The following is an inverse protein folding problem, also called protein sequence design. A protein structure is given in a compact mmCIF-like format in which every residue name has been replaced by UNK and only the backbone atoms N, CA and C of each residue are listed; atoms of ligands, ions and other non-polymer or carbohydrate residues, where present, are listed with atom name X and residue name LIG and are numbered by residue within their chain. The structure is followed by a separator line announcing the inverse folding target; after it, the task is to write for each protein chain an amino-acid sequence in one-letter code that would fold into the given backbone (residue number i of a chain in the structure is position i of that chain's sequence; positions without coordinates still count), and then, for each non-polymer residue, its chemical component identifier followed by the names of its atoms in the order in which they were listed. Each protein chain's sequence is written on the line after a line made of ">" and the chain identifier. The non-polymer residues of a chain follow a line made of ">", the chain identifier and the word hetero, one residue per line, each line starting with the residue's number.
data_IF_699282745983
#
_entry.id   IF_699282745983
#
_cell.length_a   1.000
_cell.length_b   1.000
_cell.length_c   1.000
_cell.angle_alpha   90.00
_cell.angle_beta   90.00
_cell.angle_gamma   90.00
#
_symmetry.space_group_name_H-M   'P 1'
#
loop_
_entity.id
_entity.type
_entity.pdbx_description
1 polymer ?
#
# COMPACT_ATOMS: atom_id res chain seq x y z
N UNK A 1 -51.91 93.60 -22.06
CA UNK A 1 -51.03 94.51 -21.61
C UNK A 1 -51.12 95.25 -20.16
N UNK A 2 -50.13 94.37 -19.06
CA UNK A 2 -50.24 94.71 -17.71
C UNK A 2 -49.63 93.64 -16.94
N UNK A 3 -48.46 93.46 -16.76
CA UNK A 3 -47.63 92.14 -16.05
C UNK A 3 -47.47 92.84 -15.03
N UNK A 4 -47.91 92.30 -13.35
CA UNK A 4 -47.79 93.30 -12.06
C UNK A 4 -47.04 91.89 -11.64
N UNK A 5 -45.85 92.25 -11.04
CA UNK A 5 -44.75 91.34 -10.24
C UNK A 5 -45.69 91.71 -8.70
N UNK A 6 -45.34 89.99 -8.01
CA UNK A 6 -45.88 90.28 -6.40
C UNK A 6 -44.67 89.33 -5.87
N UNK A 7 -44.00 89.73 -4.95
CA UNK A 7 -42.98 88.86 -4.07
C UNK A 7 -43.46 87.53 -3.19
N UNK A 8 -42.42 86.39 -3.58
CA UNK A 8 -43.13 85.39 -2.90
C UNK A 8 -42.49 84.95 -1.78
N UNK A 9 -42.62 84.94 -0.36
CA UNK A 9 -41.63 84.65 0.56
C UNK A 9 -41.53 82.85 1.10
N UNK A 10 -40.08 82.87 1.14
CA UNK A 10 -39.34 81.43 1.38
C UNK A 10 -39.49 80.95 3.01
N UNK A 11 -40.67 80.43 3.37
CA UNK A 11 -40.81 79.64 4.75
C UNK A 11 -39.84 78.54 4.47
N UNK A 12 -39.52 78.42 5.67
CA UNK A 12 -38.06 77.40 5.63
C UNK A 12 -38.39 76.58 6.73
N UNK A 13 -39.08 75.11 6.10
CA UNK A 13 -39.53 74.20 7.30
C UNK A 13 -38.39 73.03 8.16
N UNK A 14 -38.21 73.30 9.12
CA UNK A 14 -37.58 72.68 10.22
C UNK A 14 -38.15 70.85 10.41
N UNK A 15 -37.50 69.92 10.05
CA UNK A 15 -37.94 68.82 9.93
C UNK A 15 -37.25 68.38 11.34
N UNK A 16 -38.85 67.62 12.35
CA UNK A 16 -38.50 67.10 13.29
C UNK A 16 -37.80 65.51 13.45
N UNK A 17 -37.07 65.26 14.05
CA UNK A 17 -36.15 63.98 14.22
C UNK A 17 -37.21 63.15 14.74
N UNK A 18 -37.65 62.09 14.35
CA UNK A 18 -38.39 60.83 15.56
C UNK A 18 -37.04 60.34 16.04
N UNK A 19 -36.41 60.18 17.12
CA UNK A 19 -35.82 59.28 17.48
C UNK A 19 -36.29 58.00 18.24
N UNK A 20 -36.37 57.04 17.34
CA UNK A 20 -36.71 55.88 17.32
C UNK A 20 -35.48 54.94 18.28
N UNK A 21 -35.91 54.51 19.67
CA UNK A 21 -34.75 53.76 20.44
C UNK A 21 -35.07 52.20 19.92
N UNK A 22 -33.84 51.76 19.06
CA UNK A 22 -33.87 50.42 18.59
C UNK A 22 -33.05 49.93 19.94
N UNK A 23 -33.71 48.79 21.10
CA UNK A 23 -32.96 48.24 21.53
C UNK A 23 -31.33 47.37 21.05
N UNK A 24 -30.67 47.55 21.57
CA UNK A 24 -29.74 46.88 20.94
C UNK A 24 -29.58 45.51 21.26
N UNK A 25 -29.49 44.83 20.39
CA UNK A 25 -29.82 43.09 20.25
C UNK A 25 -28.55 43.10 21.00
N UNK A 26 -29.29 41.88 22.58
CA UNK A 26 -27.93 41.59 23.02
C UNK A 26 -27.10 40.78 21.66
N UNK A 27 -25.69 40.65 21.59
CA UNK A 27 -24.77 40.28 20.87
C UNK A 27 -24.47 39.28 21.87
N UNK A 28 -25.08 37.46 21.71
CA UNK A 28 -24.69 36.34 22.45
C UNK A 28 -22.99 36.17 22.10
N UNK A 29 -21.83 36.48 22.99
CA UNK A 29 -20.38 36.17 22.73
C UNK A 29 -20.69 34.76 23.41
N UNK A 30 -20.48 33.67 22.11
CA UNK A 30 -20.50 32.22 22.99
C UNK A 30 -18.97 32.23 22.97
N UNK A 31 -19.01 31.80 24.14
CA UNK A 31 -17.76 31.60 25.17
C UNK A 31 -17.13 30.53 23.84
N UNK A 32 -15.65 30.70 23.19
CA UNK A 32 -15.15 30.14 22.50
C UNK A 32 -15.10 28.50 23.09
N UNK A 33 -15.82 27.39 23.31
CA UNK A 33 -15.87 26.34 23.82
C UNK A 33 -15.53 25.48 22.48
N UNK A 34 -14.21 24.70 22.41
CA UNK A 34 -13.69 23.97 21.69
C UNK A 34 -14.96 22.90 21.29
N UNK A 35 -15.59 23.27 20.22
CA UNK A 35 -16.27 21.99 19.33
C UNK A 35 -15.47 21.16 18.93
N UNK A 36 -15.59 19.68 19.16
CA UNK A 36 -14.87 18.61 18.84
C UNK A 36 -15.41 17.22 19.43
N UNK A 37 -15.13 16.49 19.40
CA UNK A 37 -14.62 14.75 19.95
C UNK A 37 -13.84 14.73 21.08
N UNK A 38 -14.51 14.77 21.95
CA UNK A 38 -13.49 14.83 23.57
C UNK A 38 -12.62 13.53 23.72
N UNK A 39 -13.64 12.35 23.35
CA UNK A 39 -13.26 11.07 23.27
C UNK A 39 -14.30 9.95 22.29
N UNK A 40 -13.40 9.35 21.64
CA UNK A 40 -13.74 7.79 20.70
C UNK A 40 -13.47 6.96 21.04
N UNK A 41 -13.96 6.18 21.15
CA UNK A 41 -13.51 4.59 20.87
C UNK A 41 -14.72 3.41 20.69
N UNK A 42 -13.88 1.88 19.61
CA UNK A 42 -14.77 1.44 19.19
C UNK A 42 -13.92 0.16 20.30
N UNK A 43 -15.47 -0.62 20.40
CA UNK A 43 -15.18 -2.01 21.19
C UNK A 43 -13.79 -1.72 22.56
N UNK A 44 -14.49 -0.54 23.43
CA UNK A 44 -13.32 0.05 23.96
C UNK A 44 -11.49 0.14 23.92
N UNK A 45 -11.35 0.27 22.53
CA UNK A 45 -10.12 1.02 22.02
C UNK A 45 -10.52 2.22 21.95
N UNK A 46 -9.41 3.05 22.56
CA UNK A 46 -9.48 4.32 22.63
C UNK A 46 -9.17 5.17 21.03
N UNK A 47 -9.30 6.03 20.34
CA UNK A 47 -9.26 6.73 19.63
C UNK A 47 -7.49 7.44 19.48
N UNK A 48 -7.01 7.47 18.52
CA UNK A 48 -5.18 8.45 18.84
C UNK A 48 -5.87 9.64 17.77
N UNK A 49 -5.76 10.88 17.96
CA UNK A 49 -5.10 11.93 17.10
C UNK A 49 -4.10 12.12 16.45
N UNK A 50 -4.71 11.95 14.93
CA UNK A 50 -3.56 12.14 14.01
C UNK A 50 -2.88 13.31 13.48
N UNK A 51 -2.14 13.62 13.46
CA UNK A 51 -0.92 14.91 12.58
C UNK A 51 -1.93 15.50 11.98
N UNK A 52 -2.80 14.64 10.83
CA UNK A 52 -3.74 15.64 10.11
C UNK A 52 -4.49 16.25 11.21
N UNK A 53 -5.35 17.63 11.27
CA UNK A 53 -6.26 18.04 11.55
C UNK A 53 -7.55 17.11 11.81
N UNK A 54 -8.40 17.14 12.65
CA UNK A 54 -10.03 16.41 12.74
C UNK A 54 -9.80 15.15 12.35
N UNK A 55 -8.36 14.42 12.37
CA UNK A 55 -8.52 12.99 11.99
C UNK A 55 -7.84 12.26 13.32
N UNK A 56 -9.21 10.89 13.68
CA UNK A 56 -8.54 10.26 14.60
C UNK A 56 -8.41 9.11 14.21
N UNK A 57 -7.59 7.95 14.14
CA UNK A 57 -7.24 6.65 14.33
C UNK A 57 -8.08 5.80 14.94
N UNK A 58 -8.23 4.76 14.93
CA UNK A 58 -8.60 3.21 16.03
C UNK A 58 -8.25 2.22 15.30
N UNK A 59 -7.10 1.64 15.84
CA UNK A 59 -6.40 0.29 16.14
C UNK A 59 -6.96 -0.85 16.15
N UNK A 60 -8.17 -2.08 15.43
CA UNK A 60 -8.81 -2.91 15.90
C UNK A 60 -7.40 -3.92 15.83
N UNK A 61 -7.71 -5.24 16.90
CA UNK A 61 -6.91 -6.09 16.23
C UNK A 61 -7.97 -6.91 14.97
N UNK A 62 -6.67 -8.13 14.72
CA UNK A 62 -6.80 -8.73 13.07
C UNK A 62 -7.73 -8.99 13.60
N UNK A 63 -8.73 -9.55 12.34
CA UNK A 63 -9.90 -10.87 12.16
C UNK A 63 -11.21 -9.96 12.78
N UNK A 64 -11.14 -8.48 13.74
CA UNK A 64 -12.34 -7.84 13.86
C UNK A 64 -13.27 -7.87 12.67
N UNK A 65 -14.76 -7.93 13.14
CA UNK A 65 -15.40 -7.77 11.94
C UNK A 65 -15.87 -6.01 11.91
N UNK A 66 -15.85 -5.65 10.88
CA UNK A 66 -16.06 -4.18 10.74
C UNK A 66 -17.73 -4.05 10.61
N UNK A 67 -18.21 -4.69 9.45
CA UNK A 67 -19.36 -4.20 8.86
C UNK A 67 -20.64 -3.99 10.32
N UNK A 68 -20.46 -4.00 11.28
CA UNK A 68 -21.53 -3.59 12.68
C UNK A 68 -21.09 -3.12 13.69
N UNK A 69 -20.17 -2.22 14.19
CA UNK A 69 -19.64 -1.34 15.15
C UNK A 69 -20.79 -0.24 15.66
N UNK A 70 -20.59 -0.04 17.25
CA UNK A 70 -21.31 0.57 17.97
C UNK A 70 -20.11 1.88 18.50
N UNK A 71 -19.43 2.35 18.02
CA UNK A 71 -18.59 3.48 18.64
C UNK A 71 -19.17 4.41 20.06
N UNK A 72 -18.06 4.58 20.88
CA UNK A 72 -18.70 5.26 22.24
C UNK A 72 -18.16 6.42 21.28
N UNK A 73 -18.61 7.84 21.67
CA UNK A 73 -18.48 9.06 21.47
C UNK A 73 -19.10 10.08 22.80
N UNK A 74 -17.73 10.74 23.04
CA UNK A 74 -18.31 12.30 24.35
C UNK A 74 -17.81 13.05 23.13
N UNK A 75 -18.74 14.16 23.36
CA UNK A 75 -17.94 16.02 22.35
C UNK A 75 -18.65 16.53 23.55
N UNK A 76 -18.04 17.95 22.63
CA UNK A 76 -18.04 19.02 24.03
C UNK A 76 -19.64 19.31 24.50
N UNK A 77 -19.33 19.43 25.52
CA UNK A 77 -20.88 19.98 26.42
C UNK A 77 -22.51 20.68 25.41
N UNK A 78 -23.29 20.25 25.27
CA UNK A 78 -24.23 20.42 24.70
C UNK A 78 -24.25 20.12 23.02
N UNK A 79 -23.37 19.54 22.49
CA UNK A 79 -23.09 19.76 21.43
C UNK A 79 -23.99 18.16 20.76
N UNK A 80 -23.92 18.21 19.73
CA UNK A 80 -24.27 16.65 19.40
C UNK A 80 -23.19 15.76 18.27
N UNK A 81 -23.52 14.69 17.73
CA UNK A 81 -22.05 14.08 16.73
C UNK A 81 -23.02 12.69 15.48
N UNK A 82 -23.36 13.34 14.60
CA UNK A 82 -23.71 12.74 13.77
C UNK A 82 -21.85 11.44 12.57
N UNK A 83 -22.64 10.31 12.77
CA UNK A 83 -22.89 9.36 13.58
C UNK A 83 -23.20 9.41 14.66
N UNK A 84 -24.21 9.10 15.31
CA UNK A 84 -24.62 8.97 17.11
C UNK A 84 -23.91 8.44 17.85
N UNK A 85 -23.33 8.49 19.06
CA UNK A 85 -22.61 7.90 19.92
C UNK A 85 -23.69 6.09 20.00
N UNK A 86 -23.34 5.35 20.08
CA UNK A 86 -23.92 4.00 20.14
C UNK A 86 -24.44 3.22 18.64
N UNK A 87 -24.74 4.09 17.90
CA UNK A 87 -25.29 3.86 16.88
C UNK A 87 -24.29 2.92 16.08
N UNK A 88 -25.42 1.97 15.35
CA UNK A 88 -24.16 0.65 14.77
C UNK A 88 -23.92 1.78 13.26
N UNK A 89 -22.69 1.21 12.84
CA UNK A 89 -21.72 2.23 12.07
C UNK A 89 -21.05 0.73 11.25
N UNK A 90 -20.87 1.15 9.86
CA UNK A 90 -20.36 0.20 8.89
C UNK A 90 -18.54 1.00 8.88
N UNK A 91 -17.80 -0.07 9.35
CA UNK A 91 -16.30 0.20 9.45
C UNK A 91 -15.62 -0.17 8.03
N UNK A 92 -16.27 -1.19 7.17
CA UNK A 92 -15.77 -1.69 6.64
C UNK A 92 -14.64 -1.74 5.43
N UNK A 93 -15.29 -0.20 5.20
CA UNK A 93 -13.90 0.68 4.13
C UNK A 93 -13.26 1.68 4.68
N UNK A 94 -12.84 1.29 5.91
CA UNK A 94 -11.84 1.87 7.07
C UNK A 94 -12.38 3.06 7.73
N UNK A 95 -13.05 4.03 6.73
CA UNK A 95 -13.28 5.32 6.84
C UNK A 95 -14.18 6.19 6.34
N UNK A 96 -14.95 6.47 7.89
CA UNK A 96 -16.23 7.16 7.97
C UNK A 96 -16.22 8.33 8.75
N UNK A 97 -16.94 9.29 7.82
CA UNK A 97 -16.56 10.64 8.50
C UNK A 97 -17.78 11.14 9.91
N UNK A 98 -17.37 11.80 10.63
CA UNK A 98 -18.50 12.14 11.72
C UNK A 98 -18.46 14.11 11.65
N UNK A 99 -19.68 14.35 12.30
CA UNK A 99 -19.82 15.80 12.11
C UNK A 99 -20.30 15.88 13.45
N UNK A 100 -19.64 16.55 13.89
CA UNK A 100 -20.15 17.73 15.71
C UNK A 100 -20.86 18.89 15.48
N UNK A 101 -21.24 19.18 15.95
CA UNK A 101 -22.40 20.44 15.97
C UNK A 101 -23.11 21.13 17.15
N UNK A 102 -23.55 22.10 17.29
CA UNK A 102 -24.09 23.30 18.03
C UNK A 102 -24.28 24.45 17.63
N UNK A 103 -25.55 24.08 17.48
CA UNK A 103 -26.73 25.10 16.94
C UNK A 103 -26.56 25.47 15.10
N UNK A 104 -26.17 26.18 14.93
CA UNK A 104 -25.61 26.34 13.51
C UNK A 104 -23.76 26.50 13.09
N UNK A 105 -23.18 25.49 13.86
CA UNK A 105 -21.57 26.03 13.86
C UNK A 105 -21.53 24.20 13.99
N UNK A 106 -20.64 23.74 13.00
CA UNK A 106 -19.92 22.68 13.26
C UNK A 106 -18.28 22.36 12.95
N UNK A 107 -17.95 20.93 13.28
CA UNK A 107 -16.75 20.70 13.04
C UNK A 107 -17.09 19.17 12.34
N UNK A 108 -16.38 18.61 11.26
CA UNK A 108 -16.19 17.54 10.98
C UNK A 108 -14.79 16.94 10.95
N UNK A 109 -14.82 15.64 11.09
CA UNK A 109 -13.85 14.55 11.58
C UNK A 109 -14.16 13.37 10.95
N UNK A 110 -12.86 13.11 10.16
CA UNK A 110 -12.57 11.38 9.78
C UNK A 110 -12.03 10.52 10.42
N UNK A 111 -13.03 9.71 10.69
CA UNK A 111 -12.63 8.36 11.79
C UNK A 111 -11.73 7.52 10.70
N UNK A 112 -10.70 6.73 10.94
CA UNK A 112 -9.78 6.12 9.87
C UNK A 112 -9.54 4.58 11.12
N UNK A 113 -9.88 3.71 10.81
CA UNK A 113 -9.96 1.87 11.22
C UNK A 113 -8.52 1.79 10.86
N UNK A 114 -7.64 1.08 11.21
CA UNK A 114 -6.28 0.77 11.12
C UNK A 114 -6.75 -0.98 11.48
N UNK A 115 -6.49 -1.80 10.90
CA UNK A 115 -6.14 -3.42 11.21
C UNK A 115 -4.86 -3.78 12.04
N UNK A 116 -4.26 -4.12 13.16
CA UNK A 116 -3.58 -4.93 12.78
C UNK A 116 -3.56 -6.07 12.07
N UNK A 117 -2.58 -6.36 11.61
CA UNK A 117 -2.40 -7.29 10.26
C UNK A 117 -1.87 -8.71 11.24
N UNK A 118 -2.82 -9.58 10.92
CA UNK A 118 -2.51 -11.09 11.28
C UNK A 118 -0.68 -11.58 11.27
N UNK A 119 -1.12 -12.74 12.07
CA UNK A 119 0.40 -13.36 11.75
C UNK A 119 0.83 -14.74 10.47
N UNK A 120 -0.64 -14.57 10.08
CA UNK A 120 -0.21 -15.74 8.94
C UNK A 120 0.65 -15.23 7.83
N UNK A 121 0.65 -16.30 6.71
CA UNK A 121 1.62 -15.32 5.65
C UNK A 121 0.95 -16.11 4.46
N UNK A 122 0.69 -15.46 3.62
CA UNK A 122 -0.29 -15.45 2.12
C UNK A 122 0.41 -16.18 1.08
N UNK A 123 0.34 -17.15 0.43
CA UNK A 123 0.71 -17.48 -0.63
C UNK A 123 -0.13 -17.38 -1.92
N UNK A 124 -0.29 -16.06 -2.39
CA UNK A 124 -1.35 -15.68 -3.34
C UNK A 124 -1.51 -16.19 -4.89
N UNK A 125 -2.77 -16.42 -5.70
CA UNK A 125 -2.61 -16.51 -7.04
C UNK A 125 -4.08 -16.21 -7.32
N UNK A 126 -4.34 -16.36 -8.39
CA UNK A 126 -5.46 -16.07 -9.23
C UNK A 126 -6.73 -17.04 -9.02
N UNK A 127 -6.35 -18.44 -9.20
CA UNK A 127 -6.66 -19.69 -9.09
C UNK A 127 -6.76 -20.14 -7.77
N UNK A 128 -7.74 -21.78 -8.11
CA UNK A 128 -7.80 -22.08 -7.05
C UNK A 128 -6.54 -23.41 -6.67
N UNK A 129 -5.70 -22.70 -7.16
CA UNK A 129 -4.09 -23.61 -6.77
C UNK A 129 -3.10 -22.76 -7.71
N UNK A 130 -1.78 -22.88 -7.14
CA UNK A 130 -1.21 -22.30 -7.87
C UNK A 130 -0.82 -22.52 -9.30
N UNK A 131 -0.79 -21.73 -10.40
CA UNK A 131 -1.08 -22.34 -11.71
C UNK A 131 0.15 -23.01 -12.62
N UNK A 132 1.25 -22.82 -11.81
CA UNK A 132 2.44 -23.46 -12.53
C UNK A 132 3.19 -24.37 -11.69
N UNK A 133 4.02 -25.30 -12.25
CA UNK A 133 4.98 -26.76 -11.76
C UNK A 133 5.86 -25.36 -10.40
N UNK A 134 6.41 -24.37 -10.87
CA UNK A 134 7.02 -23.86 -10.62
C UNK A 134 6.52 -23.32 -9.06
N UNK A 135 5.36 -22.72 -9.51
CA UNK A 135 4.26 -22.06 -8.29
C UNK A 135 3.93 -22.82 -7.29
N UNK A 136 3.62 -24.10 -7.64
CA UNK A 136 3.39 -25.54 -7.22
C UNK A 136 4.48 -25.71 -6.13
N UNK A 137 5.75 -25.82 -6.42
CA UNK A 137 6.85 -26.66 -5.92
C UNK A 137 7.03 -25.27 -4.80
N UNK A 138 7.02 -24.21 -5.60
CA UNK A 138 7.42 -23.12 -3.88
C UNK A 138 6.23 -22.92 -2.78
N UNK A 139 4.59 -23.33 -3.56
CA UNK A 139 3.97 -23.24 -2.62
C UNK A 139 3.78 -24.83 -1.84
N UNK A 140 4.15 -25.50 -2.44
CA UNK A 140 4.49 -27.25 -1.25
C UNK A 140 5.76 -26.85 -0.69
N UNK A 141 6.85 -26.57 -0.63
CA UNK A 141 7.71 -26.16 0.50
C UNK A 141 7.26 -24.75 0.76
N UNK A 142 6.66 -24.10 1.29
CA UNK A 142 6.17 -22.93 1.97
C UNK A 142 4.88 -23.56 2.99
N UNK A 143 4.24 -24.38 2.77
CA UNK A 143 3.41 -25.05 3.76
C UNK A 143 3.87 -26.23 4.26
N UNK A 144 5.10 -26.69 3.82
CA UNK A 144 6.10 -27.79 4.30
C UNK A 144 6.74 -26.42 5.93
N UNK A 145 7.52 -25.90 5.43
CA UNK A 145 8.36 -24.79 5.98
C UNK A 145 7.37 -23.95 7.21
N UNK A 146 6.40 -23.39 6.95
CA UNK A 146 5.47 -22.93 8.08
C UNK A 146 4.58 -23.45 8.29
N UNK A 147 3.69 -24.39 8.07
CA UNK A 147 2.65 -25.21 8.51
C UNK A 147 1.44 -24.75 8.73
N UNK A 148 1.28 -24.45 9.59
CA UNK A 148 -0.33 -23.80 9.78
C UNK A 148 -0.54 -22.49 9.47
N UNK A 149 0.65 -21.66 9.78
CA UNK A 149 1.14 -19.97 9.50
C UNK A 149 0.75 -19.84 7.96
N UNK A 150 0.96 -20.68 7.00
CA UNK A 150 1.59 -20.81 5.34
C UNK A 150 -0.58 -20.85 4.97
N UNK A 151 -0.81 -20.52 4.32
CA UNK A 151 -2.14 -20.28 3.44
C UNK A 151 -1.71 -20.04 2.21
N UNK A 152 -2.48 -20.78 1.23
CA UNK A 152 -2.74 -20.30 -0.30
C UNK A 152 -4.13 -19.58 -0.09
N UNK A 153 -4.00 -18.76 -0.75
CA UNK A 153 -5.20 -17.36 -0.75
C UNK A 153 -5.47 -16.67 -2.26
N UNK A 154 -6.89 -17.43 -2.75
CA UNK A 154 -7.17 -16.51 -3.92
C UNK A 154 -7.52 -14.98 -3.68
N UNK A 155 -6.73 -14.40 -4.75
CA UNK A 155 -7.43 -13.33 -5.00
C UNK A 155 -8.44 -12.59 -4.77
N UNK A 156 -9.85 -13.66 -5.26
CA UNK A 156 -10.88 -13.56 -5.32
C UNK A 156 -11.54 -13.64 -4.05
N UNK A 157 -11.05 -14.63 -2.98
CA UNK A 157 -11.42 -14.35 -1.47
C UNK A 157 -11.08 -13.42 -0.59
N UNK A 158 -9.97 -13.18 -1.42
CA UNK A 158 -9.78 -11.93 -0.76
C UNK A 158 -10.40 -10.55 -0.97
N UNK A 159 -11.06 -10.45 -2.42
CA UNK A 159 -11.47 -9.34 -3.36
C UNK A 159 -13.19 -9.32 -2.69
N UNK A 160 -13.44 -10.61 -2.50
CA UNK A 160 -14.84 -10.89 -1.89
C UNK A 160 -15.17 -10.41 -0.47
N UNK A 161 -13.92 -10.67 0.50
CA UNK A 161 -14.15 -10.77 1.73
C UNK A 161 -14.30 -11.97 2.27
N UNK A 162 -14.33 -13.20 1.45
CA UNK A 162 -14.53 -14.26 2.11
C UNK A 162 -13.31 -14.78 3.28
N UNK A 163 -12.03 -14.39 2.67
CA UNK A 163 -10.79 -14.17 3.85
C UNK A 163 -10.44 -12.62 4.10
N UNK A 164 -10.12 -12.37 5.04
CA UNK A 164 -9.79 -10.60 5.42
C UNK A 164 -7.87 -10.70 5.17
N UNK A 165 -8.22 -9.76 4.24
CA UNK A 165 -6.34 -9.75 4.13
C UNK A 165 -5.62 -9.11 5.25
N UNK A 166 -6.52 -9.20 6.13
CA UNK A 166 -5.34 -8.48 7.01
C UNK A 166 -5.29 -9.34 7.94
N UNK A 167 -5.74 -11.01 7.73
CA UNK A 167 -5.19 -12.08 8.26
C UNK A 167 -3.77 -12.07 8.44
N UNK A 168 -2.79 -11.73 7.52
CA UNK A 168 -1.89 -11.66 6.72
C UNK A 168 -1.03 -10.94 6.88
N UNK A 169 0.23 -11.08 7.83
CA UNK A 169 0.95 -10.13 7.82
C UNK A 169 2.24 -10.10 6.28
N UNK A 170 1.85 -10.88 5.71
CA UNK A 170 2.65 -10.92 4.33
C UNK A 170 1.88 -11.60 3.41
N UNK A 171 1.90 -11.04 2.18
CA UNK A 171 1.43 -11.85 1.03
C UNK A 171 2.28 -11.76 -0.29
N UNK A 172 2.78 -13.32 -0.50
CA UNK A 172 3.64 -13.78 -1.36
C UNK A 172 2.73 -14.07 -2.44
N UNK A 173 3.37 -12.95 -3.43
CA UNK A 173 2.69 -13.65 -4.74
C UNK A 173 3.99 -14.04 -5.79
N UNK A 174 4.03 -15.11 -6.40
CA UNK A 174 5.11 -15.96 -7.24
C UNK A 174 4.50 -15.99 -8.55
N UNK A 175 4.84 -15.34 -9.56
CA UNK A 175 4.06 -15.88 -10.72
C UNK A 175 5.30 -16.26 -11.67
N UNK A 176 5.21 -17.07 -12.43
CA UNK A 176 6.48 -17.34 -14.05
C UNK A 176 5.26 -16.92 -15.42
N UNK A 177 3.87 -16.39 -14.76
CA UNK A 177 3.29 -16.28 -16.61
C UNK A 177 3.06 -17.36 -17.10
N UNK A 178 1.76 -17.35 -17.45
CA UNK A 178 1.12 -18.73 -18.26
C UNK A 178 1.58 -18.64 -19.53
N UNK A 179 1.72 -19.49 -20.01
CA UNK A 179 1.41 -20.02 -22.09
C UNK A 179 2.21 -19.30 -22.40
N UNK A 180 3.34 -18.41 -22.25
CA UNK A 180 4.47 -17.86 -23.44
C UNK A 180 4.04 -16.40 -23.36
N UNK A 181 3.37 -15.74 -22.19
CA UNK A 181 2.65 -14.35 -22.30
C UNK A 181 3.36 -14.07 -21.23
N UNK A 182 3.94 -12.51 -21.08
CA UNK A 182 4.80 -11.88 -20.14
C UNK A 182 3.38 -11.24 -18.86
N UNK A 183 2.02 -11.21 -19.66
CA UNK A 183 1.07 -10.10 -18.99
C UNK A 183 0.65 -11.57 -17.55
N UNK A 184 0.35 -10.63 -16.55
CA UNK A 184 -0.30 -10.89 -15.25
C UNK A 184 -1.52 -11.65 -15.53
N UNK A 185 -2.28 -12.45 -14.77
CA UNK A 185 -3.43 -13.41 -15.14
C UNK A 185 -4.28 -12.10 -15.03
N UNK A 186 -5.34 -11.94 -16.11
CA UNK A 186 -5.82 -10.46 -16.46
C UNK A 186 -6.90 -9.81 -15.42
N UNK A 187 -7.04 -10.96 -14.24
CA UNK A 187 -8.07 -10.01 -13.31
C UNK A 187 -7.10 -9.53 -12.17
N UNK A 188 -5.92 -10.06 -12.03
CA UNK A 188 -4.76 -9.47 -11.15
C UNK A 188 -4.69 -8.20 -11.07
N UNK A 189 -4.90 -7.67 -12.20
CA UNK A 189 -5.01 -6.17 -12.30
C UNK A 189 -6.03 -5.06 -12.09
N UNK A 190 -7.07 -5.72 -12.19
CA UNK A 190 -8.50 -5.06 -11.83
C UNK A 190 -8.44 -4.21 -11.10
N UNK A 191 -9.24 -2.78 -11.10
CA UNK A 191 -9.79 -1.62 -9.82
C UNK A 191 -9.72 -2.38 -8.67
N UNK A 192 -10.76 -3.08 -8.39
CA UNK A 192 -11.21 -3.38 -6.89
C UNK A 192 -9.85 -4.64 -6.25
N UNK A 193 -9.07 -5.25 -7.55
CA UNK A 193 -8.16 -5.92 -6.95
C UNK A 193 -7.05 -4.88 -6.04
N UNK A 194 -6.59 -3.53 -7.33
CA UNK A 194 -5.27 -2.90 -6.93
C UNK A 194 -5.71 -2.16 -5.81
N UNK A 195 -7.03 -1.55 -5.47
CA UNK A 195 -7.54 -1.00 -4.76
C UNK A 195 -7.47 -1.92 -3.20
N UNK A 196 -7.74 -2.85 -3.22
CA UNK A 196 -7.36 -3.61 -1.86
C UNK A 196 -6.48 -4.00 -1.60
N UNK A 197 -5.35 -4.10 -2.77
CA UNK A 197 -3.57 -4.27 -2.09
C UNK A 197 -3.08 -2.90 -1.74
N UNK A 198 -3.30 -1.86 -2.60
CA UNK A 198 -3.09 -0.52 -2.16
C UNK A 198 -3.89 -0.11 -0.26
N UNK A 199 -4.92 -0.78 0.18
CA UNK A 199 -5.31 -0.16 0.91
C UNK A 199 -4.66 -1.55 2.01
N UNK A 200 -4.08 -2.68 1.77
CA UNK A 200 -3.42 -3.46 2.58
C UNK A 200 -2.20 -3.09 3.15
N UNK A 201 -1.69 -2.23 1.50
CA UNK A 201 0.50 -1.86 2.04
C UNK A 201 -0.06 -0.06 2.35
N UNK A 202 -1.22 0.05 2.48
CA UNK A 202 -1.82 1.25 3.70
C UNK A 202 -1.37 1.66 4.99
N UNK A 203 -2.16 0.26 5.30
CA UNK A 203 -2.62 -0.45 6.66
C UNK A 203 -1.29 -1.16 7.24
N UNK A 204 -0.12 -1.27 6.33
CA UNK A 204 0.95 -1.76 6.55
C UNK A 204 1.18 -3.44 6.69
N UNK A 205 0.43 -3.86 5.77
CA UNK A 205 0.62 -5.04 5.12
C UNK A 205 1.75 -5.03 4.11
N UNK A 206 2.63 -6.54 4.18
CA UNK A 206 4.03 -6.28 3.23
C UNK A 206 3.90 -7.46 2.26
N UNK A 207 4.60 -7.05 0.97
CA UNK A 207 4.44 -7.79 -0.19
C UNK A 207 5.81 -8.21 -0.72
N UNK A 208 6.02 -9.82 -0.76
CA UNK A 208 6.89 -10.00 -1.84
C UNK A 208 6.48 -10.70 -3.52
N UNK A 209 6.84 -10.08 -3.82
CA UNK A 209 6.73 -9.57 -5.53
C UNK A 209 8.08 -10.62 -6.07
N UNK A 210 7.86 -11.95 -7.01
CA UNK A 210 9.02 -12.92 -7.53
C UNK A 210 8.67 -13.23 -8.36
N UNK A 211 9.64 -13.22 -9.53
CA UNK A 211 9.04 -12.90 -11.20
C UNK A 211 8.37 -12.60 -11.91
N UNK A 212 7.44 -12.64 -12.39
CA UNK A 212 6.78 -11.67 -13.57
C UNK A 212 5.84 -10.70 -12.66
N UNK A 213 5.37 -11.20 -11.28
CA UNK A 213 4.61 -10.08 -10.22
C UNK A 213 5.30 -8.63 -9.93
N UNK A 214 6.62 -9.20 -10.29
CA UNK A 214 7.47 -7.72 -10.29
C UNK A 214 6.86 -6.71 -11.04
N UNK A 215 5.75 -7.03 -11.94
CA UNK A 215 5.00 -5.89 -12.66
C UNK A 215 4.10 -5.01 -11.31
N UNK A 216 3.80 -5.59 -10.36
CA UNK A 216 2.90 -5.11 -9.05
C UNK A 216 3.23 -3.67 -8.54
N UNK A 217 4.48 -3.47 -9.38
CA UNK A 217 5.41 -2.34 -8.42
C UNK A 217 4.86 -1.14 -9.01
N UNK A 218 4.51 -1.17 -10.22
CA UNK A 218 3.51 -0.18 -10.97
C UNK A 218 1.97 -0.40 -10.92
N UNK A 219 1.86 -1.18 -11.52
CA UNK A 219 0.21 -1.22 -11.09
C UNK A 219 -0.21 -0.72 -9.44
N UNK A 220 0.54 -1.13 -8.65
CA UNK A 220 0.01 -0.59 -7.18
C UNK A 220 0.61 0.84 -6.85
N UNK A 221 1.34 1.32 -8.09
CA UNK A 221 1.69 2.75 -7.55
C UNK A 221 3.07 2.57 -6.61
N UNK A 222 3.95 1.70 -6.37
CA UNK A 222 4.78 1.28 -5.61
C UNK A 222 6.43 2.30 -5.82
N UNK A 223 6.59 1.99 -6.86
CA UNK A 223 7.70 3.27 -7.81
C UNK A 223 6.94 4.52 -8.26
N UNK A 224 7.70 5.22 -7.55
CA UNK A 224 7.23 6.94 -7.63
C UNK A 224 7.24 7.28 -8.89
N UNK A 225 7.86 6.79 -9.90
CA UNK A 225 7.75 7.29 -11.08
C UNK A 225 6.62 6.76 -11.87
N UNK A 226 6.13 6.04 -10.87
CA UNK A 226 5.15 4.98 -11.93
C UNK A 226 5.21 4.39 -13.26
N UNK A 227 6.88 4.27 -12.98
CA UNK A 227 7.22 2.90 -14.51
C UNK A 227 7.07 1.59 -14.22
N UNK A 228 6.81 1.15 -15.35
CA UNK A 228 6.88 -0.89 -14.76
C UNK A 228 8.24 -1.10 -14.92
N UNK A 229 8.78 -1.95 -14.66
CA UNK A 229 9.84 -2.96 -15.12
C UNK A 229 9.76 -2.83 -16.53
N UNK A 230 11.49 -2.90 -17.15
CA UNK A 230 11.27 -2.49 -18.79
C UNK A 230 11.63 -3.62 -19.06
N UNK A 231 12.35 -4.46 -18.93
CA UNK A 231 12.78 -5.49 -19.47
C UNK A 231 12.63 -6.57 -19.03
N UNK A 232 10.98 -7.22 -19.37
CA UNK A 232 10.50 -8.73 -19.82
C UNK A 232 11.28 -9.04 -20.56
N UNK A 233 11.57 -10.75 -20.25
CA UNK A 233 12.17 -11.82 -20.88
C UNK A 233 11.83 -13.24 -20.30
N UNK A 234 11.87 -14.33 -21.04
CA UNK A 234 11.87 -15.92 -20.78
C UNK A 234 10.84 -17.11 -21.41
N UNK A 235 9.82 -17.54 -20.82
CA UNK A 235 9.26 -18.61 -21.50
C UNK A 235 9.90 -19.74 -22.27
N UNK A 236 11.31 -20.02 -22.79
CA UNK A 236 12.38 -20.86 -23.45
C UNK A 236 13.13 -20.83 -22.37
N UNK A 237 13.27 -22.78 -22.14
CA UNK A 237 14.41 -23.16 -21.27
C UNK A 237 15.33 -23.11 -21.80
N UNK A 238 16.27 -22.47 -20.69
CA UNK A 238 17.76 -22.00 -20.71
C UNK A 238 18.43 -23.14 -20.34
N UNK A 239 19.47 -23.68 -20.98
CA UNK A 239 20.35 -24.46 -19.94
C UNK A 239 21.58 -23.62 -19.62
N UNK A 240 22.08 -24.05 -18.33
CA UNK A 240 23.00 -22.79 -18.03
C UNK A 240 24.68 -23.56 -18.21
N UNK A 241 25.93 -23.17 -18.57
CA UNK A 241 26.97 -23.53 -18.83
C UNK A 241 27.87 -23.63 -17.43
N UNK A 242 27.43 -22.70 -16.60
CA UNK A 242 27.89 -22.16 -15.42
C UNK A 242 27.01 -21.30 -14.35
N UNK A 243 27.03 -21.67 -12.80
CA UNK A 243 25.99 -21.25 -12.17
C UNK A 243 25.87 -19.53 -12.38
N UNK A 244 25.06 -19.18 -12.32
CA UNK A 244 24.57 -18.21 -12.23
C UNK A 244 23.04 -17.54 -11.16
N UNK A 245 23.29 -16.36 -11.07
CA UNK A 245 22.86 -16.14 -9.67
C UNK A 245 22.56 -14.31 -9.39
N UNK A 246 22.51 -13.93 -8.32
CA UNK A 246 22.21 -12.10 -7.57
C UNK A 246 24.09 -11.72 -7.25
N UNK A 247 23.90 -10.74 -8.20
CA UNK A 247 24.93 -9.66 -7.61
C UNK A 247 24.37 -8.81 -6.02
N UNK A 248 24.49 -8.95 -4.95
CA UNK A 248 24.27 -8.35 -4.05
C UNK A 248 24.26 -6.96 -3.76
N UNK A 249 23.62 -5.80 -4.17
CA UNK A 249 24.32 -4.65 -4.20
C UNK A 249 24.18 -3.97 -2.40
N UNK A 250 23.17 -4.82 -1.78
CA UNK A 250 23.42 -4.39 -0.38
C UNK A 250 23.71 -5.48 0.37
N UNK A 251 24.83 -5.91 0.16
CA UNK A 251 25.33 -7.43 1.02
C UNK A 251 25.16 -7.66 2.41
N UNK A 252 25.06 -6.31 3.43
CA UNK A 252 24.52 -6.77 4.84
C UNK A 252 22.95 -6.48 4.89
N UNK A 253 22.44 -6.49 3.62
CA UNK A 253 20.85 -6.72 3.99
C UNK A 253 20.13 -7.83 4.28
N UNK A 254 19.22 -8.11 5.50
CA UNK A 254 18.87 -9.17 6.01
C UNK A 254 18.47 -10.22 5.23
N UNK A 255 18.31 -9.96 3.94
CA UNK A 255 17.56 -10.64 2.55
C UNK A 255 18.76 -11.98 2.58
N UNK A 256 20.36 -11.34 2.39
CA UNK A 256 21.16 -11.92 2.18
C UNK A 256 21.81 -13.10 3.22
N UNK A 257 21.28 -12.57 4.50
CA UNK A 257 21.92 -13.46 5.42
C UNK A 257 22.17 -15.07 5.34
N UNK A 258 22.81 -15.20 5.83
CA UNK A 258 23.46 -16.94 5.70
C UNK A 258 23.29 -17.79 4.03
N UNK A 259 23.77 -16.64 3.24
CA UNK A 259 23.30 -17.03 1.72
C UNK A 259 24.85 -17.35 1.29
N UNK A 260 24.92 -18.72 0.56
CA UNK A 260 26.45 -18.94 -0.35
C UNK A 260 26.61 -18.30 -1.34
N UNK A 261 27.94 -17.56 -1.21
CA UNK A 261 28.62 -16.71 -2.61
C UNK A 261 29.44 -16.94 -2.77
N UNK A 262 29.98 -17.00 -4.10
CA UNK A 262 30.62 -17.72 -5.04
C UNK A 262 32.25 -16.75 -5.09
N UNK A 263 33.16 -17.07 -5.45
CA UNK A 263 34.33 -16.08 -5.58
C UNK A 263 34.55 -15.21 -5.91
N UNK A 264 33.56 -14.90 -6.94
CA UNK A 264 33.21 -13.49 -7.96
C UNK A 264 32.13 -12.59 -6.74
N UNK A 265 31.42 -13.12 -5.96
CA UNK A 265 30.50 -12.19 -4.74
C UNK A 265 28.82 -12.97 -5.60
N UNK A 266 29.03 -13.39 -6.00
CA UNK A 266 27.47 -13.69 -6.92
C UNK A 266 27.15 -15.18 -5.91
N UNK A 267 25.75 -14.90 -5.52
CA UNK A 267 24.75 -15.30 -4.76
C UNK A 267 24.05 -16.84 -5.71
N UNK A 268 24.90 -17.54 -6.03
CA UNK A 268 24.85 -18.65 -7.35
C UNK A 268 22.68 -19.53 -6.79
N UNK A 269 21.93 -18.84 -7.84
CA UNK A 269 20.84 -19.35 -7.52
C UNK A 269 20.46 -20.84 -8.28
N UNK A 270 20.95 -20.58 -9.36
CA UNK A 270 20.80 -22.14 -10.37
C UNK A 270 22.13 -22.67 -10.58
N UNK A 271 22.67 -23.91 -10.87
CA UNK A 271 23.50 -24.52 -11.34
C UNK A 271 24.05 -24.78 -12.89
N UNK A 272 24.86 -25.03 -12.91
CA UNK A 272 26.01 -25.71 -14.26
C UNK A 272 24.82 -27.11 -14.66
N UNK A 273 24.68 -27.11 -15.57
CA UNK A 273 23.33 -28.20 -16.12
C UNK A 273 21.87 -27.94 -16.10
N UNK A 274 21.45 -27.09 -14.90
CA UNK A 274 20.12 -27.13 -14.35
C UNK A 274 19.42 -25.85 -15.95
N UNK A 275 17.87 -26.51 -16.20
CA UNK A 275 17.28 -25.95 -17.35
C UNK A 275 16.31 -25.48 -16.35
N UNK A 276 16.01 -23.77 -16.69
CA UNK A 276 14.68 -23.49 -16.10
C UNK A 276 14.33 -22.28 -17.34
N UNK A 277 13.11 -21.75 -17.21
CA UNK A 277 12.39 -20.73 -17.91
C UNK A 277 13.48 -19.77 -17.88
N UNK A 278 13.92 -19.06 -16.76
CA UNK A 278 14.63 -17.87 -16.36
C UNK A 278 13.77 -16.34 -17.07
N UNK A 279 12.10 -16.78 -16.74
CA UNK A 279 10.93 -15.93 -16.40
C UNK A 279 11.18 -14.55 -15.73
N UNK A 280 11.86 -13.17 -16.09
CA UNK A 280 12.40 -11.97 -15.84
C UNK A 280 11.80 -11.15 -15.87
N UNK A 281 11.60 -10.08 -14.72
CA UNK A 281 10.86 -9.13 -14.57
C UNK A 281 11.54 -7.89 -13.89
N UNK A 282 12.54 -7.16 -14.89
CA UNK A 282 13.63 -6.50 -14.07
C UNK A 282 13.62 -4.73 -14.35
N UNK A 283 14.26 -4.33 -13.78
CA UNK A 283 14.58 -2.56 -14.31
C UNK A 283 16.05 -2.78 -15.13
N UNK A 284 16.10 -2.50 -16.60
CA UNK A 284 17.41 -2.68 -17.12
C UNK A 284 17.36 -0.99 -16.96
N UNK A 285 18.81 -0.58 -16.68
CA UNK A 285 19.42 0.91 -16.64
C UNK A 285 19.57 1.50 -17.57
N UNK A 286 20.22 0.78 -18.41
CA UNK A 286 20.92 1.20 -19.79
C UNK A 286 20.32 1.47 -20.65
N UNK A 287 20.90 2.46 -21.64
CA UNK A 287 20.89 3.00 -22.99
C UNK A 287 19.18 3.35 -23.08
N UNK A 288 18.15 2.59 -23.40
CA UNK A 288 16.65 2.27 -23.88
C UNK A 288 16.10 2.38 -22.21
N UNK A 289 16.92 1.91 -21.57
CA UNK A 289 16.08 1.82 -19.72
C UNK A 289 15.56 2.85 -19.15
N UNK A 290 16.06 4.13 -19.55
CA UNK A 290 15.43 5.44 -19.12
C UNK A 290 15.46 5.71 -17.53
N UNK A 291 17.21 5.48 -17.33
CA UNK A 291 17.55 6.16 -15.82
C UNK A 291 18.92 6.54 -15.75
N UNK A 292 19.72 6.82 -17.43
CA UNK A 292 20.93 7.73 -17.55
C UNK A 292 21.65 6.39 -16.88
N UNK A 293 21.62 5.02 -17.21
CA UNK A 293 22.49 4.39 -16.65
C UNK A 293 22.96 4.39 -15.34
N UNK A 294 22.57 5.03 -14.95
CA UNK A 294 22.64 5.07 -13.41
C UNK A 294 21.91 4.51 -12.19
N UNK A 295 22.39 3.67 -11.01
CA UNK A 295 21.41 3.18 -10.13
C UNK A 295 20.92 4.21 -9.14
N UNK A 296 21.54 5.56 -9.05
CA UNK A 296 21.50 6.63 -8.55
C UNK A 296 20.40 7.12 -9.05
N UNK A 297 20.09 7.83 -10.31
CA UNK A 297 19.00 7.83 -10.94
C UNK A 297 17.35 7.23 -10.58
N UNK A 298 17.91 5.44 -10.91
CA UNK A 298 17.06 4.64 -10.62
C UNK A 298 16.48 4.81 -9.26
N UNK A 299 16.99 4.55 -8.24
CA UNK A 299 17.16 5.11 -6.66
C UNK A 299 16.25 6.77 -6.22
N UNK A 300 16.61 7.79 -7.23
CA UNK A 300 15.56 9.19 -6.97
C UNK A 300 14.53 8.55 -7.48
N UNK A 301 14.71 8.47 -8.76
CA UNK A 301 13.59 8.03 -9.33
C UNK A 301 11.98 7.37 -8.55
N UNK A 302 12.86 5.93 -9.12
CA UNK A 302 11.66 5.02 -8.07
C UNK A 302 11.65 4.86 -6.60
N UNK A 303 12.35 5.95 -5.81
CA UNK A 303 12.35 5.21 -4.65
C UNK A 303 12.40 4.53 -3.78
N UNK A 304 12.83 3.43 -4.86
CA UNK A 304 13.69 2.03 -4.39
C UNK A 304 15.00 2.35 -4.21
N UNK A 305 15.38 0.86 -2.93
CA UNK A 305 16.59 0.57 -2.80
C UNK A 305 16.66 -0.36 -3.30
N UNK A 306 17.68 -1.05 -5.01
CA UNK A 306 18.78 -1.92 -5.24
C UNK A 306 19.01 -3.15 -4.52
N UNK A 307 18.30 -3.86 -3.91
CA UNK A 307 19.16 -4.99 -3.19
C UNK A 307 20.17 -5.90 -3.99
N UNK A 308 19.74 -6.32 -4.93
CA UNK A 308 20.63 -6.69 -5.69
C UNK A 308 20.72 -6.32 -7.20
N UNK A 309 21.63 -6.43 -7.94
CA UNK A 309 21.63 -6.26 -9.66
C UNK A 309 22.49 -7.53 -10.67
N UNK A 310 22.32 -7.50 -11.65
CA UNK A 310 23.41 -8.17 -12.63
C UNK A 310 23.81 -7.24 -13.88
N UNK A 311 25.03 -7.80 -14.24
CA UNK A 311 25.56 -6.63 -15.41
C UNK A 311 26.04 -7.71 -16.91
N UNK A 312 25.11 -7.33 -17.67
CA UNK A 312 25.02 -7.59 -18.96
C UNK A 312 25.81 -6.59 -19.46
N UNK A 313 27.02 -7.25 -20.47
CA UNK A 313 27.57 -6.97 -21.91
C UNK A 313 28.60 -6.38 -20.99
N UNK A 314 29.28 -6.55 -19.67
CA UNK A 314 30.22 -5.53 -19.27
C UNK A 314 30.12 -4.28 -18.75
N UNK A 315 28.17 -3.47 -19.07
CA UNK A 315 28.59 -2.16 -18.76
C UNK A 315 26.95 -2.14 -18.38
N UNK A 316 26.06 -2.57 -18.53
CA UNK A 316 24.46 -2.92 -18.42
C UNK A 316 23.69 -3.41 -17.47
N UNK A 317 23.48 -2.46 -16.52
CA UNK A 317 23.17 -2.20 -15.02
C UNK A 317 21.58 -2.96 -15.02
N UNK A 318 21.31 -4.06 -14.73
CA UNK A 318 19.77 -4.67 -14.26
C UNK A 318 19.53 -4.23 -12.66
N UNK A 319 18.87 -3.98 -11.85
CA UNK A 319 18.22 -4.29 -10.86
C UNK A 319 17.23 -5.44 -10.90
N UNK A 320 18.05 -6.07 -10.33
CA UNK A 320 17.26 -7.92 -10.04
C UNK A 320 16.33 -8.20 -9.06
N UNK A 321 16.75 -7.21 -8.06
CA UNK A 321 15.87 -7.17 -6.59
C UNK A 321 15.99 -6.15 -5.96
N UNK A 322 14.64 -5.47 -5.45
CA UNK A 322 14.84 -4.37 -4.71
C UNK A 322 13.76 -4.07 -3.80
N UNK A 323 13.87 -3.47 -2.86
CA UNK A 323 13.02 -3.00 -1.80
C UNK A 323 12.33 -1.38 -1.97
N UNK A 324 10.79 -1.63 -1.64
CA UNK A 324 10.48 -0.24 -1.67
C UNK A 324 9.99 -0.11 -0.29
N UNK A 325 10.62 0.61 0.95
CA UNK A 325 10.28 0.62 2.45
C UNK A 325 8.88 1.52 2.30
N UNK A 326 8.64 1.90 3.47
CA UNK A 326 7.14 2.85 3.45
C UNK A 326 7.18 3.95 3.28
N UNK A 327 6.35 4.45 2.53
CA UNK A 327 6.94 6.04 2.12
C UNK A 327 5.60 6.61 1.50
N UNK A 328 4.74 7.92 2.47
CA UNK A 328 3.75 8.39 2.21
C UNK A 328 2.74 7.88 3.22
N UNK A 329 1.67 7.82 2.58
CA UNK A 329 0.59 6.90 2.67
C UNK A 329 0.81 5.54 3.12
N UNK A 330 1.45 4.56 2.22
CA UNK A 330 1.88 3.63 2.37
C UNK A 330 3.23 3.27 3.29
N UNK A 331 2.40 2.34 4.64
CA UNK A 331 3.06 1.90 5.46
C UNK A 331 4.03 0.31 5.35
N UNK A 332 3.41 -0.34 4.50
CA UNK A 332 3.83 -1.70 3.79
C UNK A 332 4.99 -1.48 3.16
N UNK A 333 5.59 -2.23 3.29
CA UNK A 333 7.31 -2.61 2.41
C UNK A 333 6.79 -3.73 2.02
N UNK A 334 7.77 -3.85 0.77
CA UNK A 334 7.66 -4.12 -0.98
C UNK A 334 8.78 -4.89 -1.19
N UNK A 335 9.48 -6.25 -1.25
CA UNK A 335 10.16 -6.73 -1.72
C UNK A 335 9.68 -7.40 -3.62
N UNK A 336 10.95 -6.75 -3.95
CA UNK A 336 10.61 -7.63 -5.37
C UNK A 336 11.65 -8.50 -5.99
N UNK A 337 11.89 -9.44 -6.16
CA UNK A 337 12.95 -10.57 -6.90
C UNK A 337 12.14 -10.98 -8.07
N UNK A 338 13.01 -9.82 -9.28
CA UNK A 338 12.45 -9.87 -10.63
C UNK A 338 13.65 -11.05 -11.52
N UNK A 339 14.91 -11.58 -10.48
CA UNK A 339 15.33 -12.42 -11.05
C UNK A 339 15.29 -13.53 -11.45
N UNK A 340 15.86 -13.82 -13.05
CA UNK A 340 14.99 -15.09 -13.97
C UNK A 340 15.79 -16.56 -13.72
N UNK A 341 16.61 -15.95 -12.09
CA UNK A 341 17.41 -17.00 -11.67
C UNK A 341 17.01 -17.48 -10.43
N UNK A 342 15.75 -16.28 -10.26
CA UNK A 342 15.21 -17.37 -8.90
C UNK A 342 13.36 -17.74 -8.97
N UNK A 343 14.01 -19.11 -9.57
CA UNK A 343 12.75 -19.92 -10.39
C UNK A 343 13.19 -21.53 -9.36
N UNK A 344 11.84 -21.93 -8.74
CA UNK A 344 11.75 -23.24 -7.83
C UNK A 344 11.50 -24.50 -9.17
N UNK A 345 12.49 -24.97 -8.86
CA UNK A 345 12.55 -25.89 -10.04
C UNK A 345 12.50 -27.60 -9.31
N UNK A 346 11.79 -28.81 -9.84
CA UNK A 346 12.05 -29.98 -9.02
C UNK A 346 13.38 -30.48 -9.26
N UNK A 347 14.24 -31.19 -8.29
CA UNK A 347 15.33 -31.92 -8.21
C UNK A 347 16.18 -31.75 -9.15
N UNK A 348 17.46 -30.94 -9.06
CA UNK A 348 18.48 -31.32 -9.91
C UNK A 348 19.12 -29.90 -9.96
N UNK A 349 18.67 -28.22 -9.28
CA UNK A 349 19.44 -27.26 -9.01
C UNK A 349 19.83 -27.88 -7.82
N UNK A 350 21.48 -27.40 -8.30
CA UNK A 350 22.88 -27.60 -7.01
C UNK A 350 22.54 -26.52 -5.92
N UNK A 351 22.17 -25.74 -6.02
CA UNK A 351 21.78 -24.49 -5.18
C UNK A 351 20.21 -24.13 -5.01
N UNK A 352 19.31 -25.11 -4.41
CA UNK A 352 18.21 -25.01 -3.89
C UNK A 352 17.91 -24.23 -2.68
N UNK A 353 19.11 -24.35 -1.99
CA UNK A 353 19.40 -24.02 -0.52
C UNK A 353 19.35 -22.77 -0.81
N UNK A 354 20.20 -22.26 -2.03
CA UNK A 354 20.36 -20.80 -1.22
C UNK A 354 19.11 -19.78 -2.31
N UNK A 355 18.12 -20.19 -3.08
CA UNK A 355 16.78 -20.13 -2.82
C UNK A 355 15.74 -20.02 -2.03
N UNK A 356 15.73 -20.94 -1.25
CA UNK A 356 14.95 -21.80 0.10
C UNK A 356 14.95 -20.44 0.95
N UNK A 357 16.49 -20.30 1.01
CA UNK A 357 17.28 -19.46 1.86
C UNK A 357 17.00 -18.36 1.93
N UNK A 358 17.22 -17.71 0.64
CA UNK A 358 16.99 -16.16 0.04
C UNK A 358 15.34 -15.67 0.39
N UNK A 359 14.04 -17.15 0.20
CA UNK A 359 12.92 -16.61 0.51
C UNK A 359 12.32 -16.82 1.50
N UNK A 360 12.90 -17.83 2.90
CA UNK A 360 13.04 -17.61 4.17
C UNK A 360 13.41 -16.58 4.72
N UNK A 361 14.50 -15.71 4.39
CA UNK A 361 14.83 -14.26 4.78
C UNK A 361 14.14 -12.72 4.12
N UNK A 362 13.81 -13.35 2.93
CA UNK A 362 12.53 -12.33 2.29
C UNK A 362 11.21 -12.44 3.25
N UNK A 363 10.96 -13.79 3.63
CA UNK A 363 9.86 -13.48 4.56
C UNK A 363 9.85 -13.40 5.81
N UNK A 364 10.88 -13.82 6.82
CA UNK A 364 11.14 -13.52 7.81
C UNK A 364 11.28 -11.94 8.23
N UNK A 365 11.97 -11.00 6.97
CA UNK A 365 12.12 -9.41 6.96
C UNK A 365 10.74 -8.84 6.55
N UNK A 366 9.88 -9.06 5.84
CA UNK A 366 8.71 -8.87 6.16
C UNK A 366 7.45 -9.33 6.83
N UNK A 367 8.05 -10.50 7.72
CA UNK A 367 6.89 -10.63 8.29
C UNK A 367 6.56 -9.90 10.06
N UNK A 368 7.71 -8.95 10.00
CA UNK A 368 8.06 -8.54 11.56
C UNK A 368 7.13 -7.45 11.56
#
# INVERSE_FOLDING_TARGET
>A
MATKIRYGIFLLVLPLLFAACEQPRESIVLPAVELGIETFSVNGVEAVKDSVPNCLYVTMPAGTDLSALAPEITVSEGATVSPSSGEVVDFSHKTVNYRVSYGNVYRDYTVKIIKETGSKIGFIGWEDAPSSTNAQIAWTWMQQQYQDNAEYVQLWDLQTGVKDIYDYCMLWYYTDARDGNWDLPFRAEEPPMTALMKEYLENGGNLLLTGFSTQWVEILDIAADGKPVNNLYGHENKSLAAAEGLMPAQSNHPLFAGLQVDGNGVIPLMGAGTTFSNNTAVWYLKDWGGYDNSLAVWRDETGGMELATDVVDGDAIRVTAAEFAPNGERRGTVLAIGAGTYEWTENGNAYENNIKQLTINAIEYLRK
#
